data_IF_838306780451
#
_entry.id   IF_838306780451
#
_cell.length_a   1.000
_cell.length_b   1.000
_cell.length_c   1.000
_cell.angle_alpha   90.00
_cell.angle_beta   90.00
_cell.angle_gamma   90.00
#
_symmetry.space_group_name_H-M   'P 1'
#
loop_
_entity.id
_entity.type
_entity.pdbx_description
1 polymer ?
#
# COMPACT_ATOMS: atom_id res chain seq x y z
N UNK A 1 -5.46 8.55 27.54
CA UNK A 1 -6.28 7.68 28.05
C UNK A 1 -4.83 7.12 29.47
N UNK A 2 -5.01 6.83 30.49
CA UNK A 2 -4.30 6.47 31.42
C UNK A 2 -3.73 5.31 31.39
N UNK A 3 -2.13 4.76 31.84
CA UNK A 3 -1.65 3.50 31.75
C UNK A 3 -2.56 2.35 32.64
N UNK A 4 -2.02 1.20 31.48
CA UNK A 4 -2.71 0.33 31.59
C UNK A 4 -1.90 -1.19 32.06
N UNK A 5 -1.87 -2.01 32.77
CA UNK A 5 -0.99 -3.57 32.94
C UNK A 5 -2.16 -4.45 32.47
N UNK A 6 -1.79 -5.58 31.63
CA UNK A 6 -2.79 -6.30 31.40
C UNK A 6 -1.90 -7.45 31.18
N UNK A 7 -1.72 -8.57 31.88
CA UNK A 7 -1.41 -10.17 32.39
C UNK A 7 -1.67 -10.54 30.79
N UNK A 8 -1.04 -11.38 30.61
CA UNK A 8 -1.26 -12.57 29.32
C UNK A 8 0.00 -13.55 29.39
N UNK A 9 -1.07 -14.96 29.39
CA UNK A 9 -0.41 -16.33 28.90
C UNK A 9 0.31 -16.30 27.72
N UNK A 10 -0.54 -15.97 26.72
CA UNK A 10 0.12 -16.15 25.67
C UNK A 10 -0.11 -14.01 24.47
N UNK A 11 0.93 -13.84 24.02
CA UNK A 11 0.77 -12.66 23.48
C UNK A 11 0.63 -12.58 21.81
N UNK A 12 -0.46 -11.87 21.38
CA UNK A 12 0.46 -12.40 19.44
C UNK A 12 0.10 -10.78 19.37
N UNK A 13 1.49 -9.89 18.62
CA UNK A 13 1.37 -8.88 17.84
C UNK A 13 1.51 -8.79 16.47
N UNK A 14 0.58 -8.19 16.54
CA UNK A 14 -0.39 -7.76 14.86
C UNK A 14 -0.36 -6.65 14.39
N UNK A 15 1.05 -5.55 14.81
CA UNK A 15 0.57 -3.85 14.98
C UNK A 15 0.70 -3.73 13.95
N UNK A 16 0.94 -4.38 12.81
CA UNK A 16 1.38 -4.11 11.54
C UNK A 16 2.48 -3.12 10.96
N UNK A 17 3.12 -2.20 10.23
CA UNK A 17 3.80 -1.54 9.64
C UNK A 17 3.50 -0.12 9.53
N UNK A 18 4.52 0.86 9.47
CA UNK A 18 4.35 1.99 8.84
C UNK A 18 4.90 2.60 7.24
N UNK A 19 5.19 3.28 6.93
CA UNK A 19 6.21 3.60 5.65
C UNK A 19 7.64 4.18 6.41
N UNK A 20 8.09 3.72 5.71
CA UNK A 20 9.55 3.82 6.02
C UNK A 20 10.24 5.08 5.20
N UNK A 21 10.14 6.14 5.65
CA UNK A 21 11.20 7.12 5.04
C UNK A 21 12.58 7.45 5.07
N UNK A 22 12.81 5.86 5.67
CA UNK A 22 14.80 5.86 5.64
C UNK A 22 15.34 6.89 6.18
N UNK A 23 15.06 8.01 6.87
CA UNK A 23 15.40 9.21 7.47
C UNK A 23 15.89 9.95 6.43
N UNK A 24 15.20 9.76 5.19
CA UNK A 24 15.48 11.09 4.28
C UNK A 24 15.22 12.46 5.00
N UNK A 25 16.34 13.66 4.95
CA UNK A 25 16.19 14.70 5.30
C UNK A 25 14.86 15.56 4.84
N UNK A 26 14.19 16.01 5.58
CA UNK A 26 13.13 16.45 4.78
C UNK A 26 11.49 15.92 4.72
N UNK A 27 11.53 14.95 4.81
CA UNK A 27 10.52 13.31 4.21
C UNK A 27 9.49 13.62 5.14
N UNK A 28 10.14 13.14 6.76
CA UNK A 28 8.66 13.41 7.90
C UNK A 28 8.22 14.57 7.95
N UNK A 29 8.51 16.09 7.17
CA UNK A 29 8.10 17.23 7.69
C UNK A 29 7.21 17.79 6.49
N UNK A 30 7.36 17.07 5.43
CA UNK A 30 7.03 17.79 4.11
C UNK A 30 5.82 16.89 3.18
N UNK A 31 6.69 15.33 3.24
CA UNK A 31 5.44 14.65 2.56
C UNK A 31 4.28 14.27 3.03
N UNK A 32 3.29 13.91 2.48
CA UNK A 32 2.50 13.14 2.96
C UNK A 32 2.16 11.70 2.75
N UNK A 33 1.80 10.84 4.02
CA UNK A 33 1.92 9.12 3.77
C UNK A 33 0.60 8.65 3.96
N UNK A 34 0.08 7.45 3.61
CA UNK A 34 -1.04 7.23 3.04
C UNK A 34 -1.30 5.61 4.05
N UNK A 35 -0.79 5.43 5.20
CA UNK A 35 -0.97 4.42 6.55
C UNK A 35 -1.73 4.29 6.74
N UNK A 36 -2.79 5.31 6.70
CA UNK A 36 -4.45 5.61 7.45
C UNK A 36 -4.97 6.01 6.96
N UNK A 37 -6.57 5.76 7.05
CA UNK A 37 -7.77 6.65 6.83
C UNK A 37 -7.29 8.64 6.49
N UNK A 38 -6.90 8.15 7.89
CA UNK A 38 -7.00 9.96 8.17
C UNK A 38 -5.60 10.80 7.43
N UNK A 39 -4.40 10.32 7.03
CA UNK A 39 -3.61 10.08 6.68
C UNK A 39 -4.24 10.70 4.99
N UNK A 40 -5.23 9.29 4.22
CA UNK A 40 -5.26 9.42 2.82
C UNK A 40 -6.76 10.69 2.82
N UNK A 41 -7.50 10.80 4.00
CA UNK A 41 -8.44 11.74 3.94
C UNK A 41 -8.01 13.32 4.06
N UNK A 42 -6.58 13.40 4.46
CA UNK A 42 -5.87 14.89 5.27
C UNK A 42 -5.33 15.07 3.42
N UNK A 43 -4.57 13.95 2.81
CA UNK A 43 -4.12 13.71 1.30
C UNK A 43 -5.66 14.36 0.35
N UNK A 44 -6.55 13.54 0.23
CA UNK A 44 -7.66 14.12 -0.55
C UNK A 44 -7.81 15.68 -0.11
N UNK A 45 -8.23 15.96 1.07
CA UNK A 45 -8.54 17.40 1.54
C UNK A 45 -7.60 18.40 0.54
N UNK A 46 -6.24 18.27 0.66
CA UNK A 46 -5.27 18.82 0.49
C UNK A 46 -5.59 19.01 -1.24
N UNK A 47 -5.54 18.31 -1.65
CA UNK A 47 -5.80 17.68 -3.27
C UNK A 47 -7.23 18.63 -3.86
N UNK A 48 -8.51 18.29 -3.38
CA UNK A 48 -9.21 19.35 -3.12
C UNK A 48 -9.38 20.94 -3.12
N UNK A 49 -8.45 21.29 -2.18
CA UNK A 49 -8.13 22.53 -1.68
C UNK A 49 -7.18 23.63 -2.79
N UNK A 50 -5.96 22.52 -3.19
CA UNK A 50 -5.77 22.82 -4.59
C UNK A 50 -6.11 23.43 -6.05
N UNK A 51 -7.28 22.41 -5.75
CA UNK A 51 -8.36 22.71 -7.27
C UNK A 51 -9.62 23.59 -6.64
N UNK A 52 -9.28 23.85 -5.66
CA UNK A 52 -10.38 25.33 -5.18
C UNK A 52 -9.73 26.36 -5.45
N UNK A 53 -8.58 26.22 -5.23
CA UNK A 53 -7.75 27.84 -4.99
C UNK A 53 -7.34 27.89 -6.53
N UNK A 54 -7.05 27.07 -7.02
CA UNK A 54 -6.64 26.93 -9.07
C UNK A 54 -7.78 27.25 -9.80
N UNK A 55 -9.10 27.27 -9.31
CA UNK A 55 -10.39 27.11 -9.94
C UNK A 55 -10.43 28.77 -9.26
N UNK A 56 -11.06 29.06 -8.19
CA UNK A 56 -11.01 30.95 -7.45
C UNK A 56 -10.32 31.78 -8.04
N UNK A 57 -9.00 31.43 -8.31
CA UNK A 57 -7.87 32.31 -9.10
C UNK A 57 -8.34 33.29 -9.83
N UNK A 58 -7.81 34.48 -9.69
CA UNK A 58 -8.04 35.73 -10.55
C UNK A 58 -7.22 36.24 -11.85
N UNK A 59 -6.47 35.78 -11.77
CA UNK A 59 -5.41 35.76 -12.24
C UNK A 59 -5.08 34.85 -13.91
N UNK A 60 -4.36 34.94 -15.23
CA UNK A 60 -4.57 34.71 -16.15
C UNK A 60 -3.76 33.22 -15.84
N UNK A 61 -3.11 33.25 -14.91
CA UNK A 61 -1.61 32.37 -14.86
C UNK A 61 -2.37 31.08 -14.32
N UNK A 62 -2.88 29.88 -14.63
CA UNK A 62 -3.44 28.65 -14.34
C UNK A 62 -2.55 28.36 -12.90
N UNK A 63 -2.90 28.27 -11.79
CA UNK A 63 -2.13 27.47 -10.85
C UNK A 63 -2.05 25.76 -11.19
N UNK A 64 -0.73 25.54 -11.48
CA UNK A 64 -0.25 23.81 -11.79
C UNK A 64 -0.22 22.91 -10.60
N UNK A 65 -1.10 22.09 -10.74
CA UNK A 65 -1.16 20.88 -9.26
C UNK A 65 -0.24 20.06 -10.11
N UNK A 66 0.77 20.40 -9.48
CA UNK A 66 2.40 19.17 -9.09
C UNK A 66 2.47 18.41 -7.74
N UNK A 67 1.86 16.76 -8.43
CA UNK A 67 2.00 15.96 -7.42
C UNK A 67 3.15 15.17 -7.57
N UNK A 68 4.26 14.92 -6.58
CA UNK A 68 5.35 14.10 -6.67
C UNK A 68 5.37 12.95 -5.73
N UNK A 69 5.04 11.32 -5.93
CA UNK A 69 5.28 10.07 -5.51
C UNK A 69 6.62 9.84 -5.35
N UNK A 70 6.99 9.65 -4.39
CA UNK A 70 8.35 8.54 -3.80
C UNK A 70 7.56 6.80 -3.54
N UNK A 71 8.24 6.43 -4.50
CA UNK A 71 8.06 5.05 -4.37
C UNK A 71 7.07 4.35 -5.88
N UNK A 72 7.72 3.57 -6.67
CA UNK A 72 7.00 2.93 -7.58
C UNK A 72 6.73 1.45 -7.16
N UNK A 73 5.96 1.14 -5.67
CA UNK A 73 5.57 0.34 -5.50
C UNK A 73 3.69 0.24 -5.80
N UNK A 74 3.14 -1.10 -5.62
CA UNK A 74 1.76 -0.87 -5.86
C UNK A 74 1.12 -0.02 -5.17
N UNK A 75 1.69 0.91 -4.07
CA UNK A 75 0.59 1.81 -3.61
C UNK A 75 0.75 3.42 -4.33
N UNK A 76 2.09 3.62 -4.60
CA UNK A 76 2.09 4.83 -5.71
C UNK A 76 2.13 4.52 -6.93
N UNK A 77 1.92 3.28 -7.59
CA UNK A 77 1.70 3.35 -8.86
C UNK A 77 -0.08 3.16 -9.54
N UNK A 78 -0.52 2.71 -8.04
CA UNK A 78 -2.49 2.96 -8.21
C UNK A 78 -2.36 4.14 -7.71
N UNK A 79 -1.92 4.92 -6.91
CA UNK A 79 -2.51 6.42 -6.30
C UNK A 79 -1.74 7.12 -7.85
N UNK A 80 -1.09 7.13 -8.37
CA UNK A 80 -0.28 7.90 -9.26
C UNK A 80 -1.43 7.67 -10.48
N UNK A 81 -2.16 6.76 -11.00
CA UNK A 81 -3.21 5.85 -11.94
C UNK A 81 -4.84 6.80 -11.60
N UNK A 82 -4.88 6.45 -10.59
CA UNK A 82 -6.07 7.36 -9.60
C UNK A 82 -6.33 9.00 -9.46
N UNK A 83 -5.02 9.65 -9.40
CA UNK A 83 -4.98 10.90 -9.61
C UNK A 83 -5.29 11.37 -10.89
N UNK A 84 -4.51 10.76 -11.93
CA UNK A 84 -5.13 10.81 -13.24
C UNK A 84 -6.63 11.20 -13.40
N UNK A 85 -7.41 10.22 -12.91
CA UNK A 85 -8.79 9.76 -13.22
C UNK A 85 -9.46 10.78 -11.81
N UNK A 86 -8.70 10.77 -11.09
CA UNK A 86 -9.65 12.12 -10.47
C UNK A 86 -9.89 13.95 -11.01
N UNK A 87 -8.47 13.91 -11.65
CA UNK A 87 -8.40 15.10 -12.44
C UNK A 87 -9.63 15.44 -13.52
N UNK A 88 -10.09 14.02 -14.08
CA UNK A 88 -10.67 14.01 -15.17
C UNK A 88 -12.59 14.19 -14.95
N UNK A 89 -12.51 13.48 -13.20
CA UNK A 89 -13.72 13.70 -12.65
C UNK A 89 -14.06 15.18 -12.27
N UNK A 90 -12.97 15.65 -11.94
CA UNK A 90 -13.24 16.76 -10.97
C UNK A 90 -13.70 18.06 -12.55
N UNK A 91 -13.12 17.85 -13.48
CA UNK A 91 -13.02 18.94 -14.69
C UNK A 91 -14.67 18.23 -14.96
N UNK A 92 -15.33 17.23 -14.72
CA UNK A 92 -16.98 17.29 -15.19
C UNK A 92 -17.31 17.43 -14.01
N UNK A 93 -17.13 18.13 -12.62
CA UNK A 93 -17.87 18.35 -11.74
C UNK A 93 -17.99 19.87 -11.84
N UNK A 94 -17.85 20.27 -13.21
CA UNK A 94 -17.65 22.15 -12.99
C UNK A 94 -16.43 22.90 -12.46
N UNK A 95 -15.23 21.68 -11.78
CA UNK A 95 -13.96 22.58 -11.86
C UNK A 95 -13.03 22.98 -13.15
N UNK A 96 -13.83 23.55 -14.21
CA UNK A 96 -13.29 23.37 -15.53
C UNK A 96 -12.14 24.32 -15.91
N UNK A 97 -12.28 25.33 -15.20
CA UNK A 97 -10.89 26.06 -15.20
C UNK A 97 -9.61 25.59 -14.99
N UNK A 98 -9.50 23.95 -14.48
CA UNK A 98 -8.49 23.32 -13.55
C UNK A 98 -9.04 22.16 -14.94
N UNK A 99 -7.83 22.12 -16.13
CA UNK A 99 -8.44 21.04 -17.26
C UNK A 99 -7.41 20.08 -16.54
N UNK A 100 -7.77 18.37 -16.67
CA UNK A 100 -6.90 17.29 -16.51
C UNK A 100 -5.18 17.51 -16.43
N UNK A 101 -4.84 18.12 -18.06
CA UNK A 101 -3.75 18.60 -18.69
C UNK A 101 -2.76 19.23 -17.51
N UNK A 102 -3.68 20.12 -16.58
CA UNK A 102 -2.72 21.20 -15.57
C UNK A 102 -2.54 20.77 -14.17
N UNK A 103 -3.18 19.28 -13.90
CA UNK A 103 -1.96 18.15 -13.10
C UNK A 103 -1.22 17.74 -13.72
N UNK A 104 0.22 18.00 -12.68
CA UNK A 104 1.48 17.00 -13.31
C UNK A 104 1.45 16.23 -12.03
N UNK A 105 2.01 14.94 -12.59
CA UNK A 105 1.95 13.77 -11.83
C UNK A 105 3.54 13.21 -11.81
N UNK A 106 4.37 13.20 -11.03
CA UNK A 106 5.87 12.59 -11.33
C UNK A 106 5.47 11.03 -10.02
N UNK A 107 6.09 9.87 -10.88
CA UNK A 107 6.58 8.87 -9.88
C UNK A 107 7.93 8.58 -9.78
N UNK A 108 8.21 8.50 -8.83
CA UNK A 108 9.86 8.77 -8.36
C UNK A 108 10.17 6.92 -7.79
N UNK A 109 11.03 6.29 -8.50
CA UNK A 109 11.41 5.19 -7.92
C UNK A 109 13.16 4.97 -7.92
N UNK A 110 13.61 4.88 -6.48
CA UNK A 110 15.31 4.70 -6.59
C UNK A 110 15.88 3.68 -7.44
N UNK A 111 15.13 2.27 -7.76
CA UNK A 111 15.19 1.04 -8.50
C UNK A 111 15.46 1.47 -9.83
N UNK A 112 15.77 0.36 -10.71
CA UNK A 112 15.44 0.80 -12.06
C UNK A 112 14.37 0.30 -12.64
N UNK A 113 12.92 0.06 -12.02
CA UNK A 113 12.04 -0.27 -12.41
C UNK A 113 10.89 -0.06 -11.09
N UNK A 114 9.75 0.26 -12.16
CA UNK A 114 8.11 0.05 -11.62
C UNK A 114 7.99 -1.34 -10.94
N UNK A 115 7.27 -1.55 -10.04
CA UNK A 115 6.66 -2.40 -9.65
C UNK A 115 7.63 -4.07 -9.15
N UNK A 116 8.87 -2.75 -8.44
CA UNK A 116 10.11 -4.14 -8.00
C UNK A 116 9.93 -5.50 -7.75
N UNK A 117 8.96 -5.50 -6.71
CA UNK A 117 8.47 -6.84 -6.40
C UNK A 117 7.29 -7.48 -6.85
N UNK A 118 7.25 -7.28 -8.32
CA UNK A 118 6.79 -8.10 -9.14
C UNK A 118 7.70 -8.94 -10.44
N UNK A 119 7.16 -10.09 -10.86
CA UNK A 119 8.17 -10.15 -11.88
C UNK A 119 8.35 -9.32 -13.29
N UNK A 120 9.48 -9.12 -13.64
CA UNK A 120 10.10 -7.94 -14.55
C UNK A 120 9.05 -7.60 -15.75
N UNK A 121 8.91 -8.94 -16.36
CA UNK A 121 7.97 -8.81 -17.10
C UNK A 121 6.52 -7.64 -16.88
N UNK A 122 6.23 -7.54 -16.10
CA UNK A 122 4.94 -6.31 -15.60
C UNK A 122 5.25 -5.18 -15.34
N UNK A 123 6.80 -4.95 -14.86
CA UNK A 123 6.92 -3.93 -14.89
C UNK A 123 6.97 -2.74 -16.20
N UNK A 124 7.81 -3.37 -17.10
CA UNK A 124 7.79 -2.51 -18.29
C UNK A 124 6.20 -2.03 -18.95
N UNK A 125 5.19 -2.75 -19.30
CA UNK A 125 3.91 -3.05 -19.13
C UNK A 125 3.42 -1.42 -18.38
N UNK A 126 3.55 -1.84 -17.09
CA UNK A 126 3.21 -0.89 -16.05
C UNK A 126 3.31 0.58 -16.32
N UNK A 127 5.00 0.62 -16.72
CA UNK A 127 5.56 1.96 -17.11
C UNK A 127 4.94 2.97 -17.89
N UNK A 128 4.54 1.87 -19.24
CA UNK A 128 4.07 2.30 -20.59
C UNK A 128 2.49 2.94 -20.30
N UNK A 129 2.06 2.02 -19.90
CA UNK A 129 0.51 2.80 -19.52
C UNK A 129 0.73 3.90 -18.28
N UNK A 130 1.76 4.10 -17.45
CA UNK A 130 1.82 5.52 -16.93
C UNK A 130 1.58 6.63 -17.61
N UNK A 131 2.89 6.57 -18.55
CA UNK A 131 3.23 7.57 -19.16
C UNK A 131 2.21 7.99 -20.55
N UNK A 132 1.59 6.86 -21.36
CA UNK A 132 0.54 7.26 -21.67
C UNK A 132 -0.61 7.87 -20.79
N UNK A 133 -0.90 7.87 -19.19
CA UNK A 133 -1.68 8.67 -18.76
C UNK A 133 -1.28 10.21 -18.02
N UNK A 134 0.25 10.52 -18.86
CA UNK A 134 0.30 11.97 -18.73
C UNK A 134 1.53 11.64 -17.09
N UNK A 135 1.56 10.64 -16.45
CA UNK A 135 2.68 10.33 -15.32
C UNK A 135 4.05 10.27 -16.04
N UNK A 136 4.86 11.34 -15.43
CA UNK A 136 6.69 11.18 -15.57
C UNK A 136 7.22 10.15 -14.52
N UNK A 137 7.51 9.44 -15.22
CA UNK A 137 8.27 8.20 -14.41
C UNK A 137 9.52 8.19 -14.18
N UNK A 138 10.08 8.96 -13.03
CA UNK A 138 11.68 8.81 -12.80
C UNK A 138 11.87 7.62 -11.92
N UNK A 139 12.61 6.42 -12.70
CA UNK A 139 13.44 5.13 -12.69
C UNK A 139 14.90 5.94 -11.69
N UNK A 140 15.47 4.61 -11.19
CA UNK A 140 17.02 4.90 -10.74
C UNK A 140 17.30 6.51 -10.09
N UNK A 141 16.20 7.34 -9.44
CA UNK A 141 15.95 8.54 -9.13
C UNK A 141 15.70 8.28 -7.38
N UNK A 142 16.97 8.28 -6.52
CA UNK A 142 16.33 8.04 -4.98
C UNK A 142 16.34 9.47 -4.57
N UNK A 143 15.55 9.73 -3.89
CA UNK A 143 15.08 11.26 -3.47
C UNK A 143 16.33 11.04 -2.21
N UNK A 144 16.96 12.35 -1.77
CA UNK A 144 17.88 12.69 -0.87
C UNK A 144 17.57 13.31 0.25
N UNK A 145 16.47 14.39 -0.13
CA UNK A 145 16.08 15.47 0.09
C UNK A 145 14.79 16.17 -0.03
N UNK A 146 13.77 16.37 0.68
CA UNK A 146 12.58 16.70 0.54
C UNK A 146 12.35 18.08 1.21
N UNK A 147 12.05 19.41 0.36
CA UNK A 147 11.87 20.69 0.84
C UNK A 147 10.66 21.26 1.05
N UNK A 148 10.13 22.32 1.46
CA UNK A 148 9.09 23.02 1.56
C UNK A 148 7.99 22.91 -0.12
N UNK A 149 8.83 23.26 -0.74
CA UNK A 149 8.66 23.10 -2.41
C UNK A 149 8.92 22.43 -3.11
N UNK A 150 10.25 21.30 -3.28
CA UNK A 150 10.60 20.22 -3.91
C UNK A 150 11.16 19.15 -3.16
N UNK A 151 11.42 18.37 -4.21
CA UNK A 151 12.14 16.66 -3.80
C UNK A 151 13.46 16.83 -4.84
N UNK A 152 14.84 17.06 -3.90
CA UNK A 152 16.01 16.51 -4.71
C UNK A 152 16.46 15.12 -4.55
N UNK A 153 16.75 14.27 -5.64
CA UNK A 153 17.36 13.26 -6.20
C UNK A 153 18.95 13.36 -5.09
N UNK A 154 19.30 12.18 -5.36
CA UNK A 154 20.81 12.00 -5.13
C UNK A 154 21.61 12.37 -6.35
N UNK A 155 21.24 13.06 -7.06
CA UNK A 155 21.85 13.14 -8.52
C UNK A 155 21.78 14.54 -8.75
N UNK A 156 21.49 14.99 -7.42
CA UNK A 156 21.14 16.40 -7.53
C UNK A 156 19.88 17.08 -8.72
N UNK A 157 18.96 16.28 -8.99
CA UNK A 157 17.48 16.79 -9.74
C UNK A 157 16.73 16.91 -8.76
N UNK A 158 16.07 18.64 -9.45
CA UNK A 158 15.03 19.07 -8.15
C UNK A 158 14.02 18.58 -9.24
N UNK A 159 13.14 18.30 -8.06
CA UNK A 159 11.57 17.78 -8.57
C UNK A 159 10.72 18.97 -7.91
N UNK A 160 10.10 20.18 -8.66
CA UNK A 160 8.65 20.82 -7.66
C UNK A 160 7.84 20.46 -7.51
N UNK A 161 7.15 20.40 -6.28
CA UNK A 161 6.21 19.33 -6.44
C UNK A 161 5.18 20.31 -5.28
N UNK A 162 3.82 20.46 -5.26
CA UNK A 162 2.86 21.15 -4.39
C UNK A 162 2.71 20.33 -3.40
N UNK A 163 2.31 18.85 -3.70
CA UNK A 163 2.07 17.94 -2.77
C UNK A 163 2.86 16.81 -3.26
N UNK A 164 3.15 16.30 -2.01
CA UNK A 164 4.78 15.21 -2.11
C UNK A 164 3.76 14.34 -0.88
N UNK A 165 4.12 13.02 -1.64
CA UNK A 165 3.78 11.72 -0.90
C UNK A 165 4.66 11.07 -1.22
N UNK A 166 4.82 10.47 -0.01
CA UNK A 166 5.88 9.01 0.31
C UNK A 166 5.31 7.91 0.71
N UNK A 167 5.54 6.48 -0.47
CA UNK A 167 4.82 5.97 -0.54
C UNK A 167 5.67 4.55 -0.78
N UNK A 168 7.07 4.69 0.04
CA UNK A 168 8.19 3.73 -0.50
C UNK A 168 8.77 3.08 0.82
N UNK A 169 8.94 2.01 0.93
CA UNK A 169 9.24 1.05 2.14
C UNK A 169 8.39 1.52 3.36
N UNK A 170 8.46 0.15 3.98
CA UNK A 170 8.13 -0.43 5.06
C UNK A 170 8.31 -0.18 6.41
N UNK A 171 8.31 0.08 7.38
CA UNK A 171 9.00 -0.24 8.86
C UNK A 171 8.27 -0.71 9.75
N UNK A 172 8.56 -1.48 10.67
CA UNK A 172 7.79 -1.83 11.80
C UNK A 172 7.62 -0.89 12.97
N UNK A 173 6.71 -0.33 13.71
CA UNK A 173 6.57 0.32 14.53
C UNK A 173 7.63 0.71 15.64
N UNK A 174 8.39 1.86 15.71
CA UNK A 174 9.63 2.22 16.73
C UNK A 174 9.94 1.40 17.80
N UNK A 175 8.53 1.15 18.55
CA UNK A 175 8.07 0.82 19.93
C UNK A 175 9.00 -1.04 19.99
N UNK A 176 8.47 -1.65 18.46
CA UNK A 176 9.16 -2.62 18.64
C UNK A 176 10.64 -3.40 18.98
N UNK A 177 11.47 -1.76 18.53
CA UNK A 177 12.86 -2.30 18.53
C UNK A 177 13.39 -2.93 19.89
N UNK A 178 13.70 -3.71 19.72
CA UNK A 178 14.55 -4.00 20.98
C UNK A 178 13.28 -4.41 22.02
N UNK A 179 11.95 -4.70 21.95
CA UNK A 179 10.97 -4.69 22.81
C UNK A 179 11.29 -5.48 24.08
N UNK A 180 11.38 -5.08 25.19
CA UNK A 180 11.67 -6.36 26.43
C UNK A 180 12.46 -7.41 26.15
N UNK A 181 14.23 -6.74 25.36
CA UNK A 181 15.04 -8.08 24.92
C UNK A 181 14.45 -9.03 23.37
N UNK A 182 13.14 -8.84 23.10
CA UNK A 182 12.85 -9.46 21.64
C UNK A 182 13.64 -8.90 20.56
N UNK A 183 14.12 -10.03 19.43
CA UNK A 183 14.70 -10.04 18.52
C UNK A 183 14.44 -8.98 17.59
N UNK A 184 14.70 -8.45 16.95
CA UNK A 184 14.53 -7.22 15.72
C UNK A 184 15.79 -7.26 14.27
N UNK A 185 14.88 -7.15 13.46
CA UNK A 185 15.66 -6.91 11.96
C UNK A 185 15.54 -5.15 11.86
N UNK A 186 16.56 -4.63 11.32
CA UNK A 186 17.00 -3.22 11.00
C UNK A 186 15.63 -2.51 10.60
N UNK A 187 14.70 -3.68 10.48
CA UNK A 187 13.27 -2.54 9.79
C UNK A 187 12.41 -2.82 10.92
N UNK A 188 12.78 -3.11 12.19
CA UNK A 188 12.45 -3.25 13.68
C UNK A 188 11.14 -4.35 13.94
N UNK A 189 11.29 -4.94 13.06
CA UNK A 189 10.50 -6.37 12.65
C UNK A 189 10.75 -7.50 13.66
N UNK A 190 10.28 -8.14 14.39
CA UNK A 190 10.04 -9.06 15.45
C UNK A 190 10.70 -10.38 14.73
N UNK A 191 11.78 -10.92 14.88
CA UNK A 191 11.99 -12.49 14.38
C UNK A 191 11.29 -13.20 15.40
N UNK A 192 10.94 -14.10 14.14
CA UNK A 192 9.96 -15.33 14.32
C UNK A 192 10.53 -16.53 14.04
N UNK A 193 10.14 -17.73 14.34
CA UNK A 193 10.51 -18.76 13.79
C UNK A 193 9.17 -19.41 13.11
N UNK A 194 9.22 -20.17 12.07
CA UNK A 194 8.01 -20.87 11.32
C UNK A 194 6.80 -21.02 11.99
N UNK A 195 6.76 -21.65 13.18
CA UNK A 195 5.63 -21.38 14.20
C UNK A 195 5.34 -19.90 14.10
N UNK A 196 5.41 -18.86 14.16
CA UNK A 196 5.35 -17.68 14.61
C UNK A 196 5.62 -17.37 15.67
N UNK A 197 6.25 -17.76 16.33
CA UNK A 197 6.50 -17.83 18.27
C UNK A 197 8.01 -17.01 17.56
N UNK A 198 8.06 -16.18 18.62
CA UNK A 198 9.27 -15.17 18.70
C UNK A 198 10.92 -16.10 18.73
N UNK A 199 11.53 -15.65 18.22
CA UNK A 199 13.22 -16.70 18.53
C UNK A 199 13.41 -16.65 20.25
N UNK A 200 13.09 -16.04 21.37
CA UNK A 200 13.23 -15.64 22.05
C UNK A 200 12.21 -16.11 23.62
N UNK A 201 10.99 -15.80 22.87
CA UNK A 201 10.18 -16.31 24.35
C UNK A 201 8.99 -16.61 23.51
N UNK A 202 8.51 -17.77 23.91
CA UNK A 202 7.57 -18.99 23.09
C UNK A 202 6.59 -18.60 23.30
N UNK A 203 6.03 -17.89 24.40
CA UNK A 203 4.69 -16.82 24.55
C UNK A 203 4.17 -15.93 23.46
N UNK A 204 5.34 -15.37 22.91
CA UNK A 204 4.51 -14.40 22.27
C UNK A 204 4.95 -14.80 20.97
N UNK A 205 3.81 -14.35 20.00
CA UNK A 205 4.18 -14.92 18.69
C UNK A 205 4.03 -13.60 18.24
N UNK A 206 3.92 -13.48 17.05
CA UNK A 206 4.02 -12.23 15.96
C UNK A 206 4.03 -12.37 14.26
N UNK A 207 2.77 -11.84 13.80
CA UNK A 207 2.93 -12.22 12.31
C UNK A 207 2.75 -10.78 11.39
N UNK A 208 2.15 -11.03 10.20
CA UNK A 208 2.35 -9.97 9.56
C UNK A 208 3.25 -9.12 9.16
N UNK A 209 3.38 -7.62 8.86
CA UNK A 209 4.50 -7.09 8.43
C UNK A 209 5.04 -6.58 9.69
N UNK A 210 4.68 -6.65 11.00
CA UNK A 210 5.77 -6.66 12.28
C UNK A 210 6.75 -8.19 12.22
N UNK A 211 6.28 -8.96 11.46
CA UNK A 211 7.39 -10.18 11.82
C UNK A 211 8.20 -10.40 10.40
N UNK A 212 9.22 -10.53 10.80
CA UNK A 212 10.08 -11.26 10.09
C UNK A 212 10.41 -12.65 10.17
N UNK A 213 9.26 -13.36 9.07
CA UNK A 213 8.78 -14.52 9.47
C UNK A 213 10.05 -15.14 8.11
N UNK A 214 10.88 -16.28 8.25
CA UNK A 214 11.44 -17.32 7.68
C UNK A 214 10.76 -17.85 6.66
N UNK A 215 11.23 -17.61 4.89
CA UNK A 215 11.37 -18.56 4.13
C UNK A 215 11.81 -19.85 4.13
N UNK A 216 11.47 -21.18 4.38
CA UNK A 216 11.87 -22.55 4.02
C UNK A 216 12.61 -22.58 2.89
N UNK A 217 13.70 -22.91 3.31
CA UNK A 217 14.99 -23.02 2.03
C UNK A 217 15.36 -21.70 1.33
N UNK A 218 15.59 -20.80 2.00
CA UNK A 218 15.74 -19.80 1.43
C UNK A 218 16.49 -18.51 2.36
N UNK A 219 17.41 -17.98 2.53
CA UNK A 219 17.66 -16.45 3.28
C UNK A 219 17.10 -15.34 3.10
N UNK A 220 15.69 -15.77 2.45
CA UNK A 220 14.40 -14.41 2.64
C UNK A 220 13.29 -14.75 3.42
N UNK A 221 13.13 -13.23 4.07
CA UNK A 221 12.05 -13.37 5.63
C UNK A 221 10.54 -13.05 3.82
N UNK A 222 9.41 -13.83 4.70
CA UNK A 222 8.10 -13.80 3.68
C UNK A 222 8.12 -11.92 3.62
N UNK A 223 7.38 -12.08 2.44
CA UNK A 223 7.13 -10.40 2.11
C UNK A 223 6.08 -9.70 2.46
N UNK A 224 5.81 -8.72 2.96
CA UNK A 224 4.67 -7.70 3.58
C UNK A 224 3.69 -7.78 3.25
N UNK A 225 2.69 -8.44 2.80
CA UNK A 225 1.61 -8.62 2.40
C UNK A 225 0.43 -9.02 2.49
N UNK A 226 -0.45 -8.70 2.74
CA UNK A 226 -1.84 -8.83 3.18
C UNK A 226 -2.46 -10.31 3.07
N UNK A 227 -1.85 -11.31 1.64
CA UNK A 227 -2.11 -12.28 1.80
C UNK A 227 -1.03 -13.47 2.73
N UNK A 228 0.07 -12.75 2.91
CA UNK A 228 0.72 -13.40 3.81
C UNK A 228 0.38 -13.30 5.08
N UNK A 229 -0.18 -12.12 5.96
CA UNK A 229 -1.24 -12.08 7.05
C UNK A 229 -2.13 -12.91 7.27
N UNK A 230 -2.76 -13.04 6.05
CA UNK A 230 -4.23 -14.08 6.35
C UNK A 230 -3.82 -14.83 6.52
N UNK A 231 -2.69 -15.62 5.54
CA UNK A 231 -2.23 -16.95 5.72
C UNK A 231 -1.81 -17.36 7.18
N UNK A 232 -0.84 -16.49 8.06
CA UNK A 232 -0.28 -16.50 8.88
C UNK A 232 -1.42 -16.63 10.36
N UNK A 233 -1.98 -15.64 9.56
CA UNK A 233 -3.25 -15.31 10.50
C UNK A 233 -3.99 -17.02 10.88
N UNK A 234 -4.31 -17.51 10.03
CA UNK A 234 -5.05 -18.80 9.90
C UNK A 234 -4.77 -20.28 10.55
N UNK A 235 -3.07 -19.95 10.19
CA UNK A 235 -2.22 -20.93 11.10
C UNK A 235 -2.08 -20.71 12.58
N UNK A 236 -1.87 -19.19 12.87
CA UNK A 236 -1.96 -18.83 13.94
C UNK A 236 -2.89 -19.53 15.20
N UNK A 237 -4.48 -19.23 14.46
CA UNK A 237 -5.61 -20.00 14.94
C UNK A 237 -5.74 -21.17 15.25
N UNK A 238 -5.02 -21.71 14.71
CA UNK A 238 -4.99 -23.37 15.09
C UNK A 238 -3.61 -23.41 15.96
N UNK A 239 -2.94 -22.75 16.12
CA UNK A 239 -1.46 -23.02 16.81
C UNK A 239 -2.20 -22.94 18.30
N UNK A 240 -2.60 -21.82 18.50
CA UNK A 240 -3.23 -21.26 20.00
C UNK A 240 -3.83 -22.04 20.15
N UNK A 241 -4.88 -22.32 19.71
CA UNK A 241 -5.80 -24.06 19.79
C UNK A 241 -5.00 -25.28 20.35
N UNK A 242 -4.05 -25.75 19.57
CA UNK A 242 -3.03 -27.00 20.18
C UNK A 242 -1.81 -26.35 20.89
N UNK A 243 -1.84 -24.99 21.14
CA UNK A 243 -1.07 -25.24 22.39
C UNK A 243 -1.84 -24.86 23.82
N UNK A 244 -3.16 -24.58 23.90
CA UNK A 244 -3.92 -24.40 24.48
C UNK A 244 -4.06 -26.61 25.05
N UNK A 245 -3.77 -27.38 24.35
CA UNK A 245 -4.36 -28.60 24.02
C UNK A 245 -2.62 -29.21 24.88
N UNK A 246 -1.42 -28.48 24.64
CA UNK A 246 -0.39 -28.98 24.75
C UNK A 246 -0.04 -29.52 23.55
N UNK A 247 -0.16 -29.14 22.50
CA UNK A 247 0.23 -30.20 21.22
C UNK A 247 1.25 -29.23 20.31
N UNK A 248 2.16 -29.82 19.46
CA UNK A 248 3.16 -29.38 18.78
C UNK A 248 2.32 -28.36 17.92
N UNK A 249 2.68 -27.33 17.72
CA UNK A 249 2.30 -26.29 16.61
C UNK A 249 2.94 -26.47 15.40
N UNK A 250 1.97 -26.47 14.31
CA UNK A 250 2.40 -26.34 12.87
C UNK A 250 2.91 -25.58 12.48
N UNK A 251 3.64 -25.23 11.49
CA UNK A 251 4.72 -24.88 10.54
C UNK A 251 4.38 -23.98 9.69
N UNK A 252 4.71 -22.86 9.22
CA UNK A 252 4.12 -21.85 8.20
C UNK A 252 5.11 -21.94 7.10
N UNK A 253 4.10 -21.97 5.86
CA UNK A 253 4.78 -22.00 4.27
C UNK A 253 4.20 -21.00 3.90
N UNK A 254 4.68 -19.99 3.36
CA UNK A 254 4.17 -18.61 2.30
C UNK A 254 4.02 -19.52 0.98
N UNK A 255 2.97 -19.14 1.02
CA UNK A 255 2.52 -19.54 -1.12
C UNK A 255 1.94 -18.22 -1.50
N UNK A 256 2.37 -18.00 -2.61
CA UNK A 256 2.21 -16.24 -2.84
C UNK A 256 0.99 -16.92 -4.04
N UNK A 257 -0.42 -16.06 -4.20
CA UNK A 257 -1.57 -16.22 -4.87
C UNK A 257 -1.35 -15.38 -5.53
N UNK A 258 -0.48 -14.76 -6.31
CA UNK A 258 -0.15 -13.85 -7.30
C UNK A 258 -0.29 -12.56 -6.80
N UNK A 259 -0.98 -11.17 -7.65
CA UNK A 259 -1.05 -10.08 -7.22
C UNK A 259 -1.78 -9.27 -8.31
N UNK A 260 -2.58 -8.42 -7.95
CA UNK A 260 -3.20 -7.53 -8.79
C UNK A 260 -3.02 -5.79 -8.53
N UNK A 261 -2.93 -5.06 -9.56
CA UNK A 261 -2.67 -3.69 -9.36
C UNK A 261 -3.77 -2.79 -10.22
N UNK A 262 -4.87 -2.63 -9.64
CA UNK A 262 -5.13 -1.09 -10.66
C UNK A 262 -4.59 -0.09 -10.52
N UNK A 263 -4.92 0.04 -12.42
CA UNK A 263 -4.60 0.88 -13.42
C UNK A 263 -5.49 2.14 -13.45
N UNK A 264 -6.32 1.76 -12.53
CA UNK A 264 -7.92 3.14 -12.48
C UNK A 264 -8.99 2.16 -13.27
N UNK A 265 -9.57 3.11 -14.20
CA UNK A 265 -10.09 2.64 -15.73
C UNK A 265 -9.64 1.96 -17.04
N UNK A 266 -8.76 2.57 -16.82
CA UNK A 266 -7.56 2.09 -18.91
C UNK A 266 -7.34 0.64 -18.49
N UNK A 267 -6.93 -0.44 -17.31
CA UNK A 267 -6.51 -1.48 -17.50
C UNK A 267 -6.67 -2.25 -16.06
N UNK A 268 -6.74 -2.97 -15.14
CA UNK A 268 -6.02 -3.72 -14.12
C UNK A 268 -4.77 -4.43 -14.38
N UNK A 269 -3.26 -4.66 -14.24
CA UNK A 269 -2.73 -5.38 -14.63
C UNK A 269 -2.69 -6.77 -13.42
N UNK A 270 -2.70 -8.13 -13.71
CA UNK A 270 -2.79 -9.18 -12.94
C UNK A 270 -1.49 -10.06 -13.15
N UNK A 271 -0.89 -10.20 -12.48
CA UNK A 271 -0.35 -11.90 -12.50
C UNK A 271 -0.76 -12.97 -11.39
N UNK A 272 -1.72 -13.74 -11.87
CA UNK A 272 -1.86 -15.31 -11.73
C UNK A 272 -0.52 -16.13 -11.58
N UNK A 273 -0.18 -16.78 -10.68
CA UNK A 273 0.39 -17.77 -10.58
C UNK A 273 0.38 -18.74 -9.47
N UNK A 274 -0.12 -20.19 -9.73
CA UNK A 274 0.53 -21.28 -8.77
C UNK A 274 1.23 -21.66 -9.82
N UNK A 275 2.05 -23.11 -9.41
CA UNK A 275 2.83 -23.42 -9.78
C UNK A 275 3.38 -24.63 -11.05
N UNK A 276 2.19 -24.60 -12.13
CA UNK A 276 1.85 -25.36 -13.08
C UNK A 276 1.24 -24.40 -14.21
N UNK A 277 0.95 -23.38 -14.13
CA UNK A 277 0.09 -22.14 -15.08
C UNK A 277 0.98 -20.42 -15.15
N UNK A 278 1.50 -19.97 -15.88
CA UNK A 278 2.59 -18.84 -16.49
C UNK A 278 0.93 -17.73 -16.04
N UNK A 279 1.55 -16.59 -15.35
CA UNK A 279 1.38 -15.51 -15.61
C UNK A 279 0.49 -14.58 -16.53
N UNK A 280 -0.83 -15.01 -16.69
CA UNK A 280 -1.71 -14.28 -17.23
C UNK A 280 -2.03 -12.23 -16.88
N UNK A 281 -1.88 -12.36 -17.91
CA UNK A 281 -1.99 -10.81 -18.16
C UNK A 281 -3.25 -10.18 -18.33
N UNK A 282 -4.21 -10.18 -16.94
CA UNK A 282 -5.64 -10.35 -17.36
C UNK A 282 -5.95 -8.80 -17.63
N UNK A 283 -6.62 -8.12 -18.39
CA UNK A 283 -7.04 -7.20 -18.80
C UNK A 283 -8.50 -7.22 -18.41
N UNK A 284 -9.05 -5.58 -18.25
CA UNK A 284 -10.51 -5.65 -18.75
C UNK A 284 -11.29 -6.10 -17.10
N UNK A 285 -12.82 -6.77 -17.50
CA UNK A 285 -13.56 -6.95 -16.43
C UNK A 285 -12.96 -8.71 -15.32
N UNK A 286 -12.27 -8.73 -16.26
CA UNK A 286 -11.62 -10.11 -15.45
C UNK A 286 -10.94 -9.64 -14.21
N UNK A 287 -9.68 -8.67 -14.32
CA UNK A 287 -8.88 -8.26 -13.11
C UNK A 287 -9.87 -7.50 -11.79
N UNK A 288 -10.76 -6.58 -12.78
CA UNK A 288 -11.74 -5.98 -11.80
C UNK A 288 -12.38 -7.53 -11.22
N UNK A 289 -12.83 -8.50 -11.52
CA UNK A 289 -14.08 -9.62 -10.60
C UNK A 289 -12.49 -10.24 -9.29
N UNK A 290 -11.35 -10.77 -10.08
CA UNK A 290 -10.06 -10.56 -8.92
C UNK A 290 -9.66 -9.95 -8.17
N UNK A 291 -9.97 -8.64 -8.55
CA UNK A 291 -9.70 -7.37 -7.29
C UNK A 291 -11.15 -7.58 -6.47
N UNK A 292 -11.90 -7.43 -6.63
CA UNK A 292 -13.23 -7.52 -6.01
C UNK A 292 -13.12 -8.90 -5.65
N UNK A 293 -12.80 -10.26 -5.73
CA UNK A 293 -13.03 -11.43 -5.29
C UNK A 293 -11.60 -11.28 -3.83
N UNK A 294 -10.53 -10.57 -4.38
CA UNK A 294 -9.54 -10.54 -2.45
C UNK A 294 -10.17 -9.29 -1.82
N UNK A 295 -10.89 -8.72 -2.03
CA UNK A 295 -11.53 -7.65 -1.34
C UNK A 295 -12.66 -8.69 -0.36
N UNK A 296 -13.93 -9.19 -0.96
CA UNK A 296 -14.70 -10.23 -0.68
C UNK A 296 -14.05 -10.89 -0.31
N UNK A 297 -13.01 -11.86 0.11
CA UNK A 297 -12.80 -12.41 0.58
C UNK A 297 -11.88 -12.16 1.88
N UNK A 298 -11.55 -11.05 2.12
CA UNK A 298 -11.37 -10.08 3.42
C UNK A 298 -12.42 -10.20 4.06
N UNK A 299 -13.74 -9.23 2.99
CA UNK A 299 -15.25 -9.34 3.67
C UNK A 299 -15.55 -10.53 4.46
N UNK A 300 -15.28 -11.66 3.73
CA UNK A 300 -16.11 -13.20 4.52
C UNK A 300 -15.07 -13.82 5.40
N UNK A 301 -14.08 -13.66 5.64
CA UNK A 301 -12.80 -13.64 7.09
C UNK A 301 -13.58 -12.54 8.14
N UNK A 302 -14.16 -11.70 7.56
CA UNK A 302 -14.45 -10.56 8.88
C UNK A 302 -16.16 -11.04 8.82
N UNK A 303 -16.89 -10.90 8.09
CA UNK A 303 -18.29 -10.83 8.45
C UNK A 303 -18.62 -12.21 8.24
N UNK A 304 -18.45 -13.17 7.91
CA UNK A 304 -18.88 -14.81 7.03
C UNK A 304 -19.59 -14.93 5.92
N UNK A 305 -19.62 -15.53 5.39
CA UNK A 305 -20.39 -15.74 3.96
C UNK A 305 -21.39 -15.21 3.87
N UNK A 306 -22.58 -15.29 4.50
CA UNK A 306 -23.74 -14.58 4.36
C UNK A 306 -24.07 -13.33 4.22
N UNK A 307 -23.01 -12.55 5.49
CA UNK A 307 -23.44 -11.29 5.41
C UNK A 307 -22.20 -10.56 3.98
N UNK A 308 -21.21 -11.55 3.76
CA UNK A 308 -20.64 -10.69 2.47
C UNK A 308 -21.48 -10.37 1.36
N UNK A 309 -22.27 -11.46 1.35
CA UNK A 309 -23.31 -12.00 0.14
C UNK A 309 -24.36 -11.25 0.05
N UNK A 310 -24.91 -10.71 1.04
CA UNK A 310 -25.89 -9.68 1.20
C UNK A 310 -25.27 -8.18 0.96
N UNK A 311 -23.92 -7.55 1.68
CA UNK A 311 -23.55 -6.46 1.04
C UNK A 311 -22.96 -6.27 -0.01
N UNK A 312 -22.92 -8.07 -1.35
CA UNK A 312 -22.51 -7.95 -2.42
C UNK A 312 -23.65 -7.30 -3.15
N UNK A 313 -24.94 -7.95 -2.75
CA UNK A 313 -26.29 -7.97 -3.60
C UNK A 313 -26.74 -6.86 -3.15
N UNK A 314 -26.60 -5.50 -1.93
CA UNK A 314 -26.54 -4.28 -1.97
C UNK A 314 -25.99 -3.29 -2.66
N UNK A 315 -24.49 -3.39 -3.07
CA UNK A 315 -23.38 -3.04 -3.32
C UNK A 315 -23.73 -2.35 -5.66
N UNK A 316 -24.54 -3.95 -5.49
CA UNK A 316 -24.84 -4.03 -6.57
C UNK A 316 -26.76 -3.41 -7.58
N UNK A 317 -26.78 -2.63 -5.90
CA UNK A 317 -28.09 -2.54 -6.47
C UNK A 317 -28.16 -0.60 -5.85
N UNK A 318 -26.79 -0.33 -5.48
CA UNK A 318 -26.49 1.12 -4.74
C UNK A 318 -25.63 1.59 -5.71
N UNK A 319 -25.36 0.76 -6.91
CA UNK A 319 -24.41 1.60 -7.87
C UNK A 319 -24.78 2.95 -8.89
N UNK A 320 -26.47 2.81 -8.88
CA UNK A 320 -26.84 3.74 -9.58
C UNK A 320 -27.77 4.70 -8.82
N UNK A 321 -27.15 5.04 -7.69
CA UNK A 321 -27.63 6.05 -6.51
C UNK A 321 -26.82 6.76 -5.48
N UNK A 322 -25.63 6.08 -5.80
CA UNK A 322 -24.01 7.01 -5.14
C UNK A 322 -23.32 7.87 -5.64
N UNK A 323 -22.98 9.12 -5.71
CA UNK A 323 -22.62 9.68 -6.14
C UNK A 323 -20.90 9.43 -6.30
N UNK A 324 -20.16 9.40 -7.37
CA UNK A 324 -19.05 9.19 -7.65
C UNK A 324 -17.34 9.55 -6.61
N UNK A 325 -17.98 10.62 -6.82
CA UNK A 325 -17.03 11.69 -5.78
C UNK A 325 -17.34 11.97 -4.64
N UNK A 326 -17.20 11.50 -3.37
CA UNK A 326 -17.71 12.26 -2.31
C UNK A 326 -17.10 13.66 -2.20
N UNK A 327 -17.87 14.65 -2.61
CA UNK A 327 -17.10 16.39 -2.13
C UNK A 327 -17.10 16.74 -1.05
N UNK A 328 -17.52 15.62 -0.01
CA UNK A 328 -17.98 16.15 1.63
C UNK A 328 -17.52 14.82 2.60
#
# INVERSE_FOLDING_TARGET
MPARVLGYDSLVIAVGSTTNDFGTEGAAQHCLFLDTRKQAERFHQQLLNHYLRAHAGQTDAVEQISVAIVGAGATGVELAAELHNAAHELAAYGLDRIKPENMHITLIEAGPRVLPALPERIGGPVHKTLEKLGVTVLTNSAVSEVTADALITSSGQVIPASLKVWAAGIRAPGFLKDIDGLETNRINQLQVLQTLQTTRDENIFAFGDCAACPQPGTDRNVPPRAQAAHQQASLLAKSLKLRIEGKELPTYTYTDYGSLISLSRFSAVGNLMGNLTGSVMLEGWLARMFYVSLYRMHQMALYGFFRTAMLMLGSKIGRGTEPRLKLH
#
